data_IF_990795435889
#
_entry.id   IF_990795435889
#
_cell.length_a   1.000
_cell.length_b   1.000
_cell.length_c   1.000
_cell.angle_alpha   90.00
_cell.angle_beta   90.00
_cell.angle_gamma   90.00
#
_symmetry.space_group_name_H-M   'P 1'
#
loop_
_entity.id
_entity.type
_entity.pdbx_description
1 polymer ?
#
# COMPACT_ATOMS: atom_id res chain seq x y z
N UNK A 1 -16.57 -31.67 19.74
CA UNK A 1 -15.70 -31.17 20.11
C UNK A 1 -15.78 -30.02 18.51
N UNK A 2 -15.71 -28.61 18.86
CA UNK A 2 -16.16 -27.90 17.70
C UNK A 2 -14.66 -27.56 17.53
N UNK A 3 -13.99 -27.45 16.45
CA UNK A 3 -12.62 -27.15 15.78
C UNK A 3 -13.00 -25.81 15.44
N UNK A 4 -12.22 -24.74 16.23
CA UNK A 4 -11.95 -23.55 15.88
C UNK A 4 -11.02 -23.24 15.65
N UNK A 5 -10.39 -22.22 14.73
CA UNK A 5 -9.60 -21.38 14.61
C UNK A 5 -9.27 -20.80 15.88
N UNK A 6 -7.75 -20.55 16.12
CA UNK A 6 -7.36 -19.45 17.01
C UNK A 6 -6.32 -18.88 16.35
N UNK A 7 -6.28 -17.21 16.60
CA UNK A 7 -5.30 -16.24 16.03
C UNK A 7 -4.32 -15.66 17.95
N UNK A 8 -3.47 -16.35 17.68
CA UNK A 8 -2.48 -16.50 18.79
C UNK A 8 -1.84 -15.22 19.03
N UNK A 9 -1.78 -14.35 17.97
CA UNK A 9 -1.10 -13.17 17.74
C UNK A 9 -2.31 -12.02 18.06
N UNK A 10 -3.20 -12.41 18.36
CA UNK A 10 -4.83 -11.43 18.40
C UNK A 10 -4.81 -10.34 17.13
N UNK A 11 -4.43 -9.14 17.65
CA UNK A 11 -4.75 -7.97 15.96
C UNK A 11 -3.85 -7.45 15.66
N UNK A 12 -2.24 -8.02 15.58
CA UNK A 12 -1.48 -8.05 15.16
C UNK A 12 -1.48 -8.40 13.37
N UNK A 13 -2.08 -9.45 13.25
CA UNK A 13 -2.42 -10.12 11.94
C UNK A 13 -4.08 -9.80 11.55
N UNK A 14 -4.83 -9.51 11.60
CA UNK A 14 -6.42 -9.03 11.93
C UNK A 14 -6.36 -8.89 10.16
N UNK A 15 -5.49 -7.46 9.87
CA UNK A 15 -6.14 -7.50 8.82
C UNK A 15 -5.19 -7.85 7.25
N UNK A 16 -4.62 -8.55 7.76
CA UNK A 16 -3.83 -9.85 6.55
C UNK A 16 -4.97 -11.04 6.98
N UNK A 17 -4.74 -11.58 8.28
CA UNK A 17 -5.45 -12.77 8.15
C UNK A 17 -7.28 -12.74 7.84
N UNK A 18 -7.62 -11.61 8.53
CA UNK A 18 -9.39 -11.47 8.42
C UNK A 18 -9.47 -12.26 9.95
N UNK A 19 -10.83 -12.56 9.79
CA UNK A 19 -11.57 -13.49 10.76
C UNK A 19 -12.69 -15.02 10.38
N UNK A 20 -12.83 -15.76 11.12
CA UNK A 20 -13.94 -16.42 10.83
C UNK A 20 -14.81 -16.77 11.62
N UNK A 21 -16.16 -16.58 11.06
CA UNK A 21 -17.45 -16.75 11.91
C UNK A 21 -18.59 -17.51 11.37
N UNK A 22 -19.67 -17.96 11.66
CA UNK A 22 -20.18 -19.06 11.16
C UNK A 22 -20.84 -18.17 10.37
N UNK A 23 -21.58 -18.69 8.97
CA UNK A 23 -22.29 -18.79 7.47
C UNK A 23 -23.28 -18.51 7.74
N UNK A 24 -23.57 -17.51 6.90
CA UNK A 24 -25.58 -16.93 6.43
C UNK A 24 -25.65 -18.10 5.37
N UNK A 25 -26.75 -17.92 5.40
CA UNK A 25 -27.62 -18.67 3.96
C UNK A 25 -27.29 -18.88 2.39
N UNK A 26 -26.80 -17.42 2.71
CA UNK A 26 -26.37 -16.69 0.79
C UNK A 26 -24.69 -17.10 0.78
N UNK A 27 -23.88 -17.21 1.80
CA UNK A 27 -22.83 -18.03 1.55
C UNK A 27 -22.46 -18.93 1.63
N UNK A 28 -23.06 -20.40 2.32
CA UNK A 28 -23.44 -20.83 1.76
C UNK A 28 -23.57 -21.67 0.60
N UNK A 29 -25.31 -20.90 -0.22
CA UNK A 29 -25.60 -21.10 -1.23
C UNK A 29 -24.75 -20.96 -2.31
N UNK A 30 -23.83 -20.00 -2.39
CA UNK A 30 -22.85 -18.92 -3.52
C UNK A 30 -21.55 -19.46 -3.04
N UNK A 31 -21.19 -20.73 -2.92
CA UNK A 31 -20.19 -21.36 -2.05
C UNK A 31 -20.51 -23.10 -2.23
N UNK A 32 -20.22 -23.90 -3.55
CA UNK A 32 -20.37 -25.45 -3.85
C UNK A 32 -19.63 -26.06 -2.59
N UNK A 33 -18.18 -25.52 -2.46
CA UNK A 33 -17.54 -26.05 -1.70
C UNK A 33 -17.96 -25.81 0.25
N UNK A 34 -18.54 -25.13 0.20
CA UNK A 34 -18.75 -24.93 1.39
C UNK A 34 -20.44 -25.48 1.51
N UNK A 35 -21.65 -25.45 0.60
CA UNK A 35 -22.53 -25.89 0.64
C UNK A 35 -22.18 -27.80 0.87
N UNK A 36 -21.34 -27.92 -0.10
CA UNK A 36 -20.87 -29.60 0.43
C UNK A 36 -20.63 -30.33 1.44
N UNK A 37 -19.55 -29.62 2.10
CA UNK A 37 -18.80 -29.89 3.42
C UNK A 37 -19.88 -28.89 4.64
N UNK A 38 -20.65 -28.52 4.47
CA UNK A 38 -21.76 -27.69 5.63
C UNK A 38 -21.95 -28.62 6.97
N UNK A 39 -21.61 -28.39 7.73
CA UNK A 39 -22.25 -29.14 9.29
C UNK A 39 -22.40 -28.07 10.06
N UNK A 40 -23.63 -27.98 11.11
CA UNK A 40 -23.77 -27.69 11.85
C UNK A 40 -22.48 -26.58 13.13
N UNK A 41 -22.49 -25.25 13.17
CA UNK A 41 -21.27 -24.73 13.91
C UNK A 41 -19.99 -24.53 12.96
N UNK A 42 -19.85 -25.02 11.64
CA UNK A 42 -19.07 -25.00 11.02
C UNK A 42 -18.51 -23.37 11.15
N UNK A 43 -17.60 -22.94 10.57
CA UNK A 43 -16.94 -21.54 10.15
C UNK A 43 -16.37 -21.37 9.28
N UNK A 44 -16.13 -20.09 7.91
CA UNK A 44 -16.06 -19.87 6.99
C UNK A 44 -15.21 -18.83 7.45
N UNK A 45 -13.92 -17.94 6.68
CA UNK A 45 -13.74 -16.82 6.29
C UNK A 45 -14.22 -15.65 5.87
N UNK A 46 -14.69 -14.65 6.60
CA UNK A 46 -15.34 -13.88 6.58
C UNK A 46 -14.30 -12.33 5.45
N UNK A 47 -13.49 -12.38 5.81
CA UNK A 47 -12.23 -11.11 5.19
C UNK A 47 -10.81 -11.83 5.16
N UNK A 48 -10.17 -11.19 4.77
CA UNK A 48 -8.62 -11.51 4.42
C UNK A 48 -8.38 -12.78 4.09
N UNK A 49 -7.49 -13.01 3.87
CA UNK A 49 -6.56 -14.60 3.75
C UNK A 49 -7.47 -15.72 3.99
N UNK A 50 -8.33 -15.52 5.15
CA UNK A 50 -8.83 -16.42 5.15
C UNK A 50 -10.47 -16.82 4.53
N UNK A 51 -10.76 -15.47 4.18
CA UNK A 51 -11.88 -15.75 3.12
C UNK A 51 -11.15 -16.47 1.67
N UNK A 52 -10.63 -15.52 1.18
CA UNK A 52 -9.62 -15.83 0.06
C UNK A 52 -9.63 -17.06 -0.47
N UNK A 53 -8.52 -17.40 0.90
CA UNK A 53 -8.13 -18.98 1.01
C UNK A 53 -9.27 -20.19 1.29
N UNK A 54 -10.20 -19.83 1.42
CA UNK A 54 -11.21 -20.89 2.29
C UNK A 54 -11.57 -22.41 1.60
N UNK A 55 -11.41 -22.30 0.65
CA UNK A 55 -11.34 -23.42 -0.31
C UNK A 55 -9.86 -24.41 -0.45
N UNK A 56 -9.22 -24.00 0.00
CA UNK A 56 -7.69 -24.56 0.88
C UNK A 56 -7.78 -25.35 2.28
N UNK A 57 -8.36 -24.02 2.87
CA UNK A 57 -7.94 -23.93 4.82
C UNK A 57 -9.46 -24.95 5.29
N UNK A 58 -10.52 -25.15 3.97
CA UNK A 58 -11.58 -25.75 4.59
C UNK A 58 -11.53 -27.11 5.20
N UNK A 59 -10.84 -28.20 4.49
CA UNK A 59 -10.46 -29.37 4.96
C UNK A 59 -11.90 -30.51 4.40
N UNK A 60 -11.65 -31.45 5.04
CA UNK A 60 -12.74 -32.35 4.67
C UNK A 60 -13.58 -33.26 5.98
N UNK A 61 -14.73 -32.98 6.06
CA UNK A 61 -15.71 -33.97 6.87
C UNK A 61 -15.01 -35.44 7.19
N UNK A 62 -14.67 -35.84 8.77
CA UNK A 62 -15.00 -36.91 8.65
C UNK A 62 -16.63 -37.48 8.70
N UNK A 63 -16.70 -38.82 8.52
CA UNK A 63 -18.06 -38.99 8.24
C UNK A 63 -18.26 -40.84 9.12
N UNK A 64 -18.75 -40.96 10.04
CA UNK A 64 -19.23 -41.95 10.67
C UNK A 64 -20.49 -42.88 10.85
N UNK A 65 -20.92 -43.23 10.24
CA UNK A 65 -22.30 -43.55 9.87
C UNK A 65 -22.45 -45.04 11.08
N UNK A 66 -23.46 -45.03 11.58
CA UNK A 66 -24.11 -46.15 12.43
C UNK A 66 -25.31 -46.84 12.16
N UNK A 67 -25.13 -48.07 12.70
CA UNK A 67 -26.77 -48.78 12.44
C UNK A 67 -27.22 -48.07 14.09
N UNK A 68 -28.41 -48.31 14.21
CA UNK A 68 -28.46 -48.06 15.39
C UNK A 68 -30.08 -48.90 15.34
N UNK A 69 -30.78 -49.00 16.93
CA UNK A 69 -31.70 -49.93 17.02
C UNK A 69 -32.64 -48.87 17.07
N UNK A 70 -34.40 -49.58 17.81
CA UNK A 70 -35.45 -48.53 17.32
C UNK A 70 -35.48 -47.76 18.92
N UNK A 71 -34.66 -47.67 19.45
CA UNK A 71 -34.33 -46.92 20.85
C UNK A 71 -32.98 -45.77 20.39
N UNK A 72 -32.35 -45.62 19.25
CA UNK A 72 -31.24 -45.28 19.17
C UNK A 72 -29.99 -45.05 19.81
N UNK A 73 -29.92 -46.72 20.65
CA UNK A 73 -28.74 -47.28 20.52
C UNK A 73 -27.87 -47.41 19.57
N UNK A 74 -26.66 -47.75 19.26
CA UNK A 74 -25.51 -47.54 17.72
C UNK A 74 -25.30 -49.33 18.07
N UNK A 75 -25.39 -49.96 17.42
CA UNK A 75 -25.19 -51.55 16.94
C UNK A 75 -23.86 -51.65 16.49
N UNK A 76 -23.30 -51.14 14.79
CA UNK A 76 -22.68 -51.47 14.39
C UNK A 76 -22.38 -50.02 13.80
N UNK A 77 -21.03 -50.40 13.16
CA UNK A 77 -20.30 -49.11 12.75
C UNK A 77 -20.27 -49.79 11.03
N UNK A 78 -21.04 -48.68 10.39
CA UNK A 78 -21.35 -48.99 8.90
C UNK A 78 -20.05 -48.42 7.92
N UNK A 79 -19.95 -47.22 8.46
CA UNK A 79 -18.86 -47.00 7.66
C UNK A 79 -17.94 -45.71 8.70
N UNK A 80 -16.73 -45.63 8.22
CA UNK A 80 -15.83 -44.61 8.95
C UNK A 80 -14.82 -44.02 7.75
N UNK A 81 -15.64 -42.71 7.48
CA UNK A 81 -14.50 -41.72 6.38
C UNK A 81 -13.35 -40.79 7.24
N UNK A 82 -12.34 -40.69 7.32
CA UNK A 82 -11.78 -39.74 8.32
C UNK A 82 -11.42 -38.46 7.31
N UNK A 83 -11.51 -37.42 7.96
CA UNK A 83 -11.72 -36.30 7.51
C UNK A 83 -9.75 -35.55 7.45
N UNK A 84 -10.15 -35.14 6.42
CA UNK A 84 -8.47 -34.15 6.38
C UNK A 84 -8.13 -32.87 6.39
N UNK A 85 -6.93 -32.17 7.11
CA UNK A 85 -7.03 -30.97 7.32
C UNK A 85 -7.12 -30.12 6.20
N UNK A 86 -7.65 -28.99 6.18
CA UNK A 86 -7.15 -28.30 5.09
C UNK A 86 -5.30 -27.67 5.26
N UNK A 87 -5.03 -27.21 4.08
CA UNK A 87 -3.39 -27.03 3.56
C UNK A 87 -2.82 -25.98 4.59
N UNK A 88 -1.82 -26.34 4.69
CA UNK A 88 -0.75 -25.64 5.23
C UNK A 88 -0.59 -24.23 4.40
N UNK A 89 -0.60 -22.75 4.74
CA UNK A 89 -0.23 -21.92 4.23
C UNK A 89 0.86 -20.84 4.81
N UNK A 90 2.13 -20.82 4.47
CA UNK A 90 3.29 -20.25 4.68
C UNK A 90 3.21 -18.54 3.88
N UNK A 91 2.80 -17.75 4.34
CA UNK A 91 3.22 -16.19 4.03
C UNK A 91 4.13 -15.50 4.45
N UNK A 92 4.96 -14.61 3.46
CA UNK A 92 6.04 -13.59 3.07
C UNK A 92 6.02 -12.96 4.30
N UNK A 93 4.94 -12.90 5.44
CA UNK A 93 4.67 -11.84 6.44
C UNK A 93 5.96 -12.23 7.51
N UNK A 94 7.01 -11.32 7.97
CA UNK A 94 8.11 -11.76 8.88
C UNK A 94 7.00 -11.03 10.05
N UNK A 95 7.10 -12.04 11.66
CA UNK A 95 6.74 -11.42 13.08
C UNK A 95 6.61 -10.78 13.40
N UNK A 96 8.18 -10.74 13.66
CA UNK A 96 8.85 -9.55 14.43
C UNK A 96 8.85 -8.28 14.20
N UNK A 97 8.85 -7.52 12.51
CA UNK A 97 8.63 -6.77 12.32
C UNK A 97 7.09 -6.54 11.88
N UNK A 98 6.15 -7.14 11.65
CA UNK A 98 4.74 -7.01 11.49
C UNK A 98 4.09 -6.52 13.16
N UNK A 99 5.02 -7.03 14.32
CA UNK A 99 4.36 -6.97 15.28
C UNK A 99 5.16 -5.28 16.20
N UNK A 100 6.50 -5.18 15.68
CA UNK A 100 7.27 -4.30 15.77
C UNK A 100 6.60 -2.59 15.04
N UNK A 101 5.89 -3.08 13.83
CA UNK A 101 4.85 -1.69 12.71
C UNK A 101 3.69 -1.58 14.34
N UNK A 102 3.05 -2.76 14.72
CA UNK A 102 1.68 -2.21 15.64
C UNK A 102 2.29 -1.32 16.67
N UNK A 103 3.51 -1.69 17.69
CA UNK A 103 4.53 -1.15 18.45
C UNK A 103 4.60 0.32 17.98
N UNK A 104 5.38 0.70 16.94
CA UNK A 104 5.86 1.80 16.37
C UNK A 104 4.16 2.66 16.28
N UNK A 105 3.10 2.06 15.80
CA UNK A 105 1.84 3.02 15.36
C UNK A 105 1.32 3.53 16.73
N UNK A 106 1.52 2.67 17.86
CA UNK A 106 0.99 2.69 19.11
C UNK A 106 -0.36 3.43 19.61
N UNK A 107 -1.24 2.85 18.64
CA UNK A 107 -2.96 2.95 18.59
C UNK A 107 -3.01 4.17 17.57
N UNK A 108 -2.13 4.51 17.10
CA UNK A 108 -2.39 5.71 16.63
C UNK A 108 -2.79 5.50 14.99
N UNK A 109 -4.03 6.00 14.32
CA UNK A 109 -4.67 5.55 13.21
C UNK A 109 -3.19 5.90 11.74
N UNK A 110 -2.97 5.16 11.28
CA UNK A 110 -2.20 4.95 10.11
C UNK A 110 -1.95 3.42 9.71
N UNK A 111 -0.60 3.43 9.12
CA UNK A 111 -0.88 1.87 8.37
C UNK A 111 1.01 1.86 8.12
N UNK A 112 1.83 0.54 7.89
CA UNK A 112 3.25 0.30 7.90
C UNK A 112 2.90 -0.70 6.87
N UNK A 113 3.60 -0.35 5.67
CA UNK A 113 4.67 -1.41 5.03
C UNK A 113 5.21 -1.44 4.55
N UNK A 114 6.07 -3.00 4.36
CA UNK A 114 6.93 -3.22 4.50
C UNK A 114 6.98 -3.87 3.16
N UNK A 115 8.04 -4.15 1.80
CA UNK A 115 7.79 -4.71 0.97
C UNK A 115 9.21 -5.19 0.23
N UNK A 116 9.68 -6.71 0.21
CA UNK A 116 11.15 -6.68 -0.60
C UNK A 116 11.36 -6.09 -1.84
N UNK A 117 12.12 -5.42 -2.36
CA UNK A 117 12.28 -5.09 -3.57
C UNK A 117 12.39 -5.72 -4.54
N UNK A 118 13.25 -7.03 -4.21
CA UNK A 118 13.62 -7.69 -5.42
C UNK A 118 12.54 -9.09 -6.06
N UNK A 119 12.44 -9.57 -4.46
CA UNK A 119 11.19 -10.76 -4.64
C UNK A 119 9.56 -10.19 -4.71
N UNK A 120 9.25 -8.66 -4.13
CA UNK A 120 8.11 -8.09 -4.37
C UNK A 120 7.64 -8.67 -2.83
N UNK A 121 8.18 -9.75 -2.47
CA UNK A 121 7.35 -10.08 -0.46
C UNK A 121 6.58 -9.16 0.15
N UNK A 122 5.50 -9.31 0.88
CA UNK A 122 5.02 -8.06 1.62
C UNK A 122 5.69 -9.32 2.66
N UNK A 123 6.64 -8.29 3.66
CA UNK A 123 7.40 -8.77 5.05
C UNK A 123 6.64 -7.82 6.23
N UNK A 124 5.89 -7.05 6.02
CA UNK A 124 5.07 -6.83 6.57
C UNK A 124 3.86 -5.57 6.14
N UNK A 125 2.83 -5.68 6.42
CA UNK A 125 1.51 -5.00 6.45
C UNK A 125 0.58 -4.42 7.39
N UNK A 126 0.77 -3.41 8.20
CA UNK A 126 0.21 -3.51 9.53
C UNK A 126 -0.53 -1.97 9.51
N UNK A 127 -2.19 -2.23 10.00
CA UNK A 127 -3.20 -1.41 10.08
C UNK A 127 -3.91 -0.68 10.94
N UNK A 128 -3.62 0.21 12.06
CA UNK A 128 -3.36 0.78 12.97
C UNK A 128 -4.96 1.79 13.33
N UNK A 129 -5.52 1.50 14.54
CA UNK A 129 -5.85 0.86 15.60
C UNK A 129 -6.19 -0.38 14.58
N UNK A 130 -6.12 -1.50 15.33
CA UNK A 130 -6.36 -3.19 14.65
C UNK A 130 -7.48 -3.47 15.79
N UNK A 131 -7.96 -4.78 15.36
CA UNK A 131 -9.14 -5.37 16.61
C UNK A 131 -8.73 -6.90 16.89
N UNK A 132 -9.18 -7.23 18.18
CA UNK A 132 -9.15 -9.03 17.95
C UNK A 132 -9.72 -9.76 17.12
N UNK A 133 -9.19 -10.45 16.06
CA UNK A 133 -10.75 -11.35 15.71
C UNK A 133 -10.85 -12.49 16.30
N UNK A 134 -10.69 -12.88 17.35
CA UNK A 134 -10.62 -13.91 18.49
C UNK A 134 -12.20 -13.31 19.05
N UNK A 135 -13.01 -12.20 19.12
CA UNK A 135 -13.85 -12.16 19.55
C UNK A 135 -14.86 -12.32 18.56
N UNK A 136 -14.94 -12.92 17.18
CA UNK A 136 -15.99 -12.97 16.39
C UNK A 136 -15.94 -14.58 16.39
N UNK A 137 -14.86 -15.12 17.34
CA UNK A 137 -15.07 -17.10 16.43
C UNK A 137 -16.21 -17.56 17.26
N UNK A 138 -17.10 -16.74 18.17
CA UNK A 138 -18.46 -17.64 19.22
C UNK A 138 -19.52 -15.97 19.25
N UNK A 139 -19.09 -15.38 18.41
CA UNK A 139 -20.18 -13.73 18.18
C UNK A 139 -19.47 -12.90 19.15
N UNK A 140 -19.60 -11.82 18.57
CA UNK A 140 -19.12 -10.49 19.20
C UNK A 140 -20.37 -10.07 19.99
N UNK A 141 -20.36 -9.50 21.50
CA UNK A 141 -21.11 -8.62 22.54
C UNK A 141 -21.70 -7.67 21.29
N UNK A 142 -22.81 -7.05 21.77
CA UNK A 142 -23.38 -5.75 21.23
C UNK A 142 -22.51 -4.60 22.07
N UNK A 143 -21.98 -4.88 22.83
CA UNK A 143 -21.48 -3.16 23.43
C UNK A 143 -19.88 -3.62 23.31
N UNK A 144 -19.04 -4.52 22.56
CA UNK A 144 -18.29 -4.71 21.96
C UNK A 144 -17.83 -4.64 20.82
N UNK A 145 -18.92 -4.46 20.13
CA UNK A 145 -19.08 -4.40 18.43
C UNK A 145 -19.48 -2.98 18.92
N UNK A 146 -20.07 -2.28 19.12
CA UNK A 146 -20.68 -0.49 19.08
C UNK A 146 -18.97 0.03 19.69
N UNK A 147 -18.07 -0.62 20.69
CA UNK A 147 -17.03 -0.30 20.97
C UNK A 147 -16.17 0.18 19.39
N UNK A 148 -15.74 -1.02 18.55
CA UNK A 148 -15.62 -1.14 17.51
C UNK A 148 -15.85 -0.23 16.56
N UNK A 149 -17.02 -0.24 16.05
CA UNK A 149 -17.50 0.31 15.13
C UNK A 149 -17.88 1.68 14.88
N UNK A 150 -17.89 1.90 16.14
CA UNK A 150 -18.09 4.10 16.43
C UNK A 150 -16.79 4.40 16.66
N UNK A 151 -15.81 3.80 16.80
CA UNK A 151 -14.13 4.06 17.31
C UNK A 151 -13.88 5.29 16.22
N UNK A 152 -13.68 6.31 16.17
CA UNK A 152 -13.39 7.74 15.34
C UNK A 152 -12.12 7.04 14.36
N UNK A 153 -11.15 6.24 15.20
CA UNK A 153 -10.09 5.86 13.89
C UNK A 153 -10.05 4.75 13.41
N UNK A 154 -11.56 4.38 12.81
CA UNK A 154 -12.26 3.18 12.48
C UNK A 154 -11.26 1.75 12.23
N UNK A 155 -11.14 0.79 13.14
CA UNK A 155 -10.17 -0.05 13.68
C UNK A 155 -10.39 -0.85 12.55
N UNK A 156 -12.35 -1.17 11.98
CA UNK A 156 -12.46 -2.45 10.85
C UNK A 156 -12.31 -2.01 9.60
N UNK A 157 -11.15 -0.52 9.16
CA UNK A 157 -10.76 -0.42 7.63
C UNK A 157 -9.06 -0.88 8.10
N UNK A 158 -8.50 -1.68 6.84
CA UNK A 158 -7.57 -2.29 6.57
C UNK A 158 -7.30 -0.95 6.03
N UNK A 159 -6.61 -0.16 6.20
CA UNK A 159 -6.13 1.22 5.54
C UNK A 159 -4.75 1.43 4.62
N UNK A 160 -4.37 0.31 4.94
CA UNK A 160 -3.21 -0.30 4.03
C UNK A 160 -3.70 -0.46 2.32
N UNK A 161 -4.95 -1.19 2.35
CA UNK A 161 -5.42 -1.38 1.01
C UNK A 161 -6.56 -1.16 0.78
N UNK A 162 -6.93 -0.40 1.90
CA UNK A 162 -8.65 0.24 1.98
C UNK A 162 -8.79 1.31 2.06
N UNK A 163 -7.64 2.36 2.74
CA UNK A 163 -7.44 3.55 2.72
C UNK A 163 -7.32 4.47 1.58
N UNK A 164 -7.76 5.45 1.11
CA UNK A 164 -7.80 6.33 -0.31
C UNK A 164 -7.61 7.79 0.43
N UNK A 165 -6.49 8.19 0.23
CA UNK A 165 -5.61 8.70 -0.09
C UNK A 165 -4.72 9.88 -0.92
N UNK A 166 -4.77 11.26 -0.97
CA UNK A 166 -3.34 12.16 -1.79
C UNK A 166 -2.75 12.17 -1.38
N UNK A 167 -1.51 11.50 -2.08
CA UNK A 167 -0.18 10.71 -2.00
C UNK A 167 0.27 12.05 -1.49
N UNK A 168 0.31 13.44 -2.01
CA UNK A 168 1.42 13.97 -1.38
C UNK A 168 2.56 14.31 -2.68
N UNK A 169 3.65 14.73 -1.84
CA UNK A 169 4.68 15.00 -2.40
C UNK A 169 5.18 13.69 -2.31
N UNK A 170 4.85 12.46 -1.88
CA UNK A 170 5.85 11.29 -2.25
C UNK A 170 5.70 10.86 -3.52
N UNK A 171 4.89 11.59 -4.42
CA UNK A 171 4.67 10.85 -5.94
C UNK A 171 5.79 11.78 -6.56
N UNK A 172 6.59 12.99 -6.11
CA UNK A 172 7.48 13.92 -6.74
C UNK A 172 8.71 12.77 -7.35
N UNK A 173 8.67 12.00 -7.31
CA UNK A 173 10.31 11.09 -8.01
C UNK A 173 9.25 10.33 -9.14
N UNK A 174 8.36 9.95 -9.00
CA UNK A 174 7.72 9.60 -10.10
C UNK A 174 7.33 10.75 -11.48
N UNK A 175 7.03 12.25 -10.59
CA UNK A 175 6.91 13.15 -11.81
C UNK A 175 8.44 13.33 -12.26
N UNK A 176 9.73 13.42 -11.44
CA UNK A 176 10.74 13.70 -11.87
C UNK A 176 11.02 12.65 -12.90
N UNK A 177 10.73 10.89 -12.76
CA UNK A 177 10.90 10.12 -13.81
C UNK A 177 10.55 10.51 -15.08
N UNK A 178 8.88 10.52 -14.66
CA UNK A 178 8.22 11.18 -16.36
C UNK A 178 9.28 12.25 -17.25
N UNK A 179 8.94 13.14 -16.27
CA UNK A 179 9.57 14.04 -17.12
C UNK A 179 10.85 14.00 -17.74
N UNK A 180 12.02 13.26 -17.09
CA UNK A 180 13.34 12.92 -17.53
C UNK A 180 13.08 11.62 -18.77
N UNK A 181 12.13 11.09 -18.36
CA UNK A 181 11.76 9.88 -19.42
C UNK A 181 10.98 10.71 -20.63
N UNK A 182 10.68 11.51 -20.67
CA UNK A 182 9.93 12.42 -22.16
C UNK A 182 10.82 13.47 -22.54
N UNK A 183 12.20 13.19 -21.67
CA UNK A 183 12.85 14.53 -22.43
C UNK A 183 12.39 16.11 -22.23
N UNK A 184 11.16 16.11 -21.00
CA UNK A 184 10.87 17.63 -20.36
C UNK A 184 11.85 17.72 -19.68
N UNK A 185 12.71 17.59 -19.19
CA UNK A 185 13.50 18.52 -18.18
C UNK A 185 14.89 17.39 -18.88
N UNK A 186 16.06 18.03 -18.17
CA UNK A 186 17.17 17.25 -17.55
C UNK A 186 17.81 17.54 -16.60
N UNK A 187 19.04 17.16 -16.09
CA UNK A 187 19.60 17.33 -14.97
C UNK A 187 20.41 18.83 -14.90
N UNK A 188 20.45 19.87 -15.45
CA UNK A 188 20.92 21.41 -15.66
C UNK A 188 19.51 22.26 -15.57
N UNK A 189 18.20 21.52 -15.77
CA UNK A 189 16.84 22.45 -15.65
C UNK A 189 16.82 22.87 -14.38
N UNK A 190 16.81 24.16 -13.95
CA UNK A 190 16.55 24.96 -12.65
C UNK A 190 15.29 25.68 -12.64
N UNK A 191 14.69 26.18 -11.69
CA UNK A 191 13.38 26.61 -11.67
C UNK A 191 14.05 27.87 -10.27
N UNK A 192 13.64 28.93 -10.56
CA UNK A 192 13.48 30.04 -9.31
C UNK A 192 11.64 30.25 -8.15
N UNK A 193 12.10 29.47 -7.39
CA UNK A 193 10.97 29.53 -6.44
C UNK A 193 11.36 30.83 -5.64
N UNK A 194 10.30 31.10 -5.64
CA UNK A 194 9.52 32.75 -4.53
C UNK A 194 8.87 32.60 -3.62
N UNK A 195 8.66 31.20 -3.47
CA UNK A 195 7.55 31.03 -2.53
C UNK A 195 5.92 30.55 -2.81
N UNK A 196 5.80 30.98 -4.21
CA UNK A 196 4.47 30.76 -5.02
C UNK A 196 4.75 30.97 -6.26
N UNK A 197 3.88 30.22 -6.84
CA UNK A 197 3.12 30.93 -8.75
C UNK A 197 1.98 31.20 -9.38
N UNK A 198 2.32 31.88 -9.94
CA UNK A 198 1.15 32.33 -10.30
C UNK A 198 0.81 31.80 -11.83
N UNK A 199 -0.60 31.76 -12.30
CA UNK A 199 -1.24 30.85 -13.55
C UNK A 199 -2.46 31.31 -13.70
N UNK A 200 -2.91 31.95 -14.54
CA UNK A 200 -4.09 32.97 -14.78
C UNK A 200 -5.14 33.34 -13.86
N UNK A 201 -4.07 33.98 -12.83
CA UNK A 201 -4.53 34.62 -11.67
C UNK A 201 -4.81 34.01 -10.35
N UNK A 202 -4.80 32.62 -10.37
CA UNK A 202 -4.41 31.78 -9.56
C UNK A 202 -2.79 31.47 -9.07
N UNK A 203 -2.67 32.00 -7.54
CA UNK A 203 -1.45 31.59 -6.67
C UNK A 203 -1.68 29.99 -6.32
N UNK A 204 -0.38 29.87 -6.95
CA UNK A 204 0.09 27.76 -5.86
C UNK A 204 1.09 28.00 -5.40
N UNK A 205 1.09 28.09 -4.12
CA UNK A 205 2.05 28.27 -2.71
C UNK A 205 2.80 27.07 -2.67
N UNK A 206 4.18 27.22 -2.26
CA UNK A 206 5.03 26.28 -2.04
C UNK A 206 5.07 26.27 -0.49
N UNK A 207 5.54 24.98 0.22
CA UNK A 207 5.33 25.37 1.34
C UNK A 207 6.28 26.25 2.58
N UNK A 208 7.54 26.25 1.54
CA UNK A 208 8.31 27.33 2.19
C UNK A 208 7.92 28.77 1.57
N UNK A 209 7.53 29.52 2.44
CA UNK A 209 6.98 31.31 1.60
C UNK A 209 7.80 32.05 1.44
N UNK A 210 8.90 31.91 1.88
CA UNK A 210 10.22 33.08 1.68
C UNK A 210 11.30 31.96 0.13
N UNK A 211 10.63 31.03 -0.32
CA UNK A 211 10.94 30.55 -1.42
C UNK A 211 12.26 29.52 -0.90
N UNK A 212 12.67 28.67 -2.03
CA UNK A 212 13.80 28.04 -2.07
C UNK A 212 14.81 28.61 -3.06
N UNK A 213 14.59 29.50 -4.05
CA UNK A 213 16.05 30.52 -4.49
C UNK A 213 15.79 29.38 -5.79
N UNK A 214 16.90 29.45 -6.35
CA UNK A 214 17.25 28.87 -7.59
C UNK A 214 17.23 27.12 -7.25
N UNK A 215 16.50 26.31 -7.91
CA UNK A 215 16.76 25.01 -7.04
C UNK A 215 17.01 23.77 -8.61
N UNK A 216 17.74 22.73 -8.71
CA UNK A 216 17.61 21.83 -9.63
C UNK A 216 16.62 21.01 -9.52
N UNK A 217 16.56 19.48 -10.17
CA UNK A 217 16.01 18.55 -9.60
C UNK A 217 16.26 18.04 -8.24
N UNK A 218 17.63 17.83 -8.35
CA UNK A 218 18.30 17.10 -6.95
C UNK A 218 17.97 17.99 -5.89
N UNK A 219 18.03 19.38 -6.20
CA UNK A 219 17.77 20.24 -4.67
C UNK A 219 15.80 20.48 -4.57
N UNK A 220 15.39 20.56 -5.57
CA UNK A 220 13.62 20.59 -5.58
C UNK A 220 13.36 19.33 -4.58
N UNK A 221 13.95 18.13 -5.10
CA UNK A 221 13.45 16.33 -4.48
C UNK A 221 13.25 16.91 -3.18
N UNK A 222 14.96 17.26 -2.66
CA UNK A 222 16.13 17.02 -1.35
C UNK A 222 14.88 17.84 -0.15
N UNK A 223 14.70 19.24 -1.08
CA UNK A 223 13.68 20.26 0.17
C UNK A 223 12.20 20.20 -0.23
N UNK A 224 11.73 19.13 -0.93
CA UNK A 224 10.34 18.83 -2.03
C UNK A 224 9.84 20.30 -2.00
N UNK A 225 10.44 21.01 -2.71
CA UNK A 225 10.02 22.53 -3.47
C UNK A 225 8.92 22.32 -4.22
N UNK A 226 7.65 22.72 -4.09
CA UNK A 226 6.61 22.32 -4.66
C UNK A 226 6.36 23.50 -6.55
N UNK A 227 6.77 25.06 -6.51
CA UNK A 227 7.60 25.63 -7.46
C UNK A 227 7.58 24.76 -8.31
N UNK A 228 9.23 24.19 -8.11
CA UNK A 228 9.61 22.99 -9.17
C UNK A 228 9.31 22.36 -9.69
N UNK A 229 8.17 21.49 -8.84
CA UNK A 229 6.76 20.54 -9.94
C UNK A 229 5.72 20.96 -10.14
N UNK A 230 5.38 22.13 -10.16
CA UNK A 230 4.83 22.83 -10.68
C UNK A 230 4.50 23.02 -12.08
N UNK A 231 6.09 23.66 -11.86
CA UNK A 231 6.48 23.82 -13.70
C UNK A 231 7.31 22.21 -14.17
N UNK A 232 7.68 21.30 -13.69
CA UNK A 232 7.76 20.50 -14.26
C UNK A 232 6.29 19.94 -14.76
N UNK A 233 4.94 19.49 -13.65
CA UNK A 233 3.98 19.16 -14.13
C UNK A 233 3.55 19.76 -15.39
N UNK A 234 3.73 20.78 -15.51
CA UNK A 234 3.34 22.10 -16.36
C UNK A 234 4.01 22.06 -17.67
N UNK A 235 5.16 21.48 -17.70
CA UNK A 235 6.19 20.85 -19.07
C UNK A 235 5.38 19.62 -19.07
N UNK A 236 5.42 18.64 -18.24
CA UNK A 236 4.94 17.31 -18.55
C UNK A 236 3.48 17.14 -19.22
N UNK A 237 2.62 17.86 -18.76
CA UNK A 237 1.27 17.54 -18.93
C UNK A 237 0.70 16.19 -18.15
N UNK A 238 -0.20 16.14 -17.58
CA UNK A 238 -0.69 15.15 -16.83
C UNK A 238 -1.34 13.40 -17.36
N UNK A 239 -1.11 13.79 -18.90
CA UNK A 239 -1.25 12.50 -19.36
C UNK A 239 -0.61 11.06 -19.74
N UNK A 240 1.10 12.10 -19.73
CA UNK A 240 1.98 11.52 -19.85
C UNK A 240 2.37 10.90 -18.52
N UNK A 241 2.22 12.14 -17.32
CA UNK A 241 2.41 11.33 -15.80
C UNK A 241 1.35 10.61 -15.20
N UNK A 242 0.04 10.37 -16.01
CA UNK A 242 -0.40 9.19 -15.87
C UNK A 242 -0.25 7.96 -16.30
N UNK A 243 0.70 7.71 -17.69
CA UNK A 243 1.12 6.48 -18.21
C UNK A 243 2.60 6.18 -17.08
N UNK A 244 3.08 6.99 -16.76
CA UNK A 244 4.41 6.55 -15.49
C UNK A 244 3.75 6.26 -14.66
N UNK A 245 2.27 6.62 -14.34
CA UNK A 245 1.82 6.91 -12.35
C UNK A 245 1.26 4.87 -12.73
N UNK A 246 1.03 4.44 -13.87
CA UNK A 246 0.06 3.30 -14.02
C UNK A 246 1.38 2.10 -13.91
N UNK A 247 2.74 2.48 -14.44
CA UNK A 247 3.43 1.41 -14.70
C UNK A 247 4.04 1.34 -13.25
N UNK A 248 3.99 2.47 -11.90
CA UNK A 248 4.26 1.77 -10.95
C UNK A 248 3.08 1.21 -10.20
N UNK A 249 1.83 0.85 -10.88
CA UNK A 249 1.05 0.68 -9.84
C UNK A 249 -0.05 1.50 -9.21
N UNK A 250 0.03 3.00 -9.57
CA UNK A 250 -0.83 3.62 -9.46
C UNK A 250 -2.48 3.83 -9.91
N UNK A 251 -3.36 3.81 -9.24
CA UNK A 251 -4.62 3.48 -9.73
C UNK A 251 -5.36 2.04 -10.65
N UNK A 252 -3.95 1.13 -9.68
CA UNK A 252 -4.42 -0.57 -9.88
C UNK A 252 -4.66 -1.08 -8.82
N UNK A 253 -5.67 -2.28 -8.65
CA UNK A 253 -4.95 -3.41 -7.32
C UNK A 253 -3.71 -3.56 -7.29
N UNK A 254 -2.98 -4.03 -6.66
CA UNK A 254 -1.68 -4.44 -6.49
C UNK A 254 -1.64 -6.02 -5.88
N UNK A 255 -2.95 -6.19 -4.85
CA UNK A 255 -2.72 -7.04 -4.26
C UNK A 255 -4.30 -7.89 -4.68
N UNK A 256 -4.89 -7.40 -5.58
CA UNK A 256 -6.01 -7.87 -5.78
C UNK A 256 -6.58 -9.36 -5.90
N UNK A 257 -5.51 -10.09 -5.91
CA UNK A 257 -5.93 -11.36 -6.03
C UNK A 257 -6.02 -12.08 -4.30
N UNK A 258 -5.14 -11.41 -3.25
CA UNK A 258 -5.28 -11.87 -2.08
C UNK A 258 -6.69 -11.23 -1.42
N UNK A 259 -7.00 -9.61 -1.88
CA UNK A 259 -8.04 -9.06 -0.92
C UNK A 259 -8.43 -8.43 -1.56
N UNK A 260 -10.04 -8.88 -1.92
CA UNK A 260 -11.10 -8.15 -2.14
C UNK A 260 -11.57 -6.92 -1.71
N UNK A 261 -10.83 -6.62 -0.75
CA UNK A 261 -11.38 -5.32 -0.06
C UNK A 261 -10.31 -4.34 -0.56
N UNK A 262 -9.41 -4.63 -1.50
CA UNK A 262 -8.56 -3.56 -1.74
C UNK A 262 -9.26 -2.21 -2.93
N UNK A 263 -8.77 -1.25 -2.63
CA UNK A 263 -8.90 -0.14 -3.76
C UNK A 263 -8.39 -0.34 -4.56
N UNK A 264 -8.90 0.42 -5.71
CA UNK A 264 -7.57 0.72 -7.01
C UNK A 264 -7.25 2.09 -6.68
N UNK A 265 -7.68 2.64 -6.30
CA UNK A 265 -7.67 4.28 -6.10
C UNK A 265 -7.85 4.93 -7.48
N UNK A 266 -7.04 6.27 -7.23
CA UNK A 266 -7.74 7.05 -8.95
C UNK A 266 -5.85 7.78 -9.07
N UNK A 267 -5.88 7.68 -10.65
CA UNK A 267 -4.65 8.26 -10.66
C UNK A 267 -5.48 9.28 -12.54
N UNK A 268 -5.41 10.20 -12.18
CA UNK A 268 -6.28 11.35 -12.95
C UNK A 268 -5.85 11.56 -14.46
N UNK A 269 -6.45 11.25 -15.86
CA UNK A 269 -5.98 11.96 -16.89
C UNK A 269 -6.54 13.06 -17.68
N UNK A 270 -6.83 13.50 -19.02
CA UNK A 270 -7.68 14.22 -19.18
C UNK A 270 -8.86 13.28 -19.85
N UNK A 271 -8.64 12.25 -20.56
CA UNK A 271 -10.20 11.41 -20.55
C UNK A 271 -10.77 10.97 -19.95
N UNK A 272 -10.33 10.70 -17.89
CA UNK A 272 -11.11 10.40 -17.15
C UNK A 272 -11.81 11.22 -16.34
N UNK A 273 -11.36 12.23 -16.60
CA UNK A 273 -11.99 13.90 -16.31
C UNK A 273 -13.34 14.05 -16.96
N UNK A 274 -12.86 13.97 -18.41
CA UNK A 274 -14.36 14.39 -19.15
C UNK A 274 -15.66 13.40 -19.36
N UNK A 275 -14.92 11.53 -19.10
CA UNK A 275 -16.11 11.11 -18.93
C UNK A 275 -16.88 10.66 -17.84
N UNK A 276 -15.81 11.55 -16.22
CA UNK A 276 -16.62 11.08 -14.90
C UNK A 276 -17.46 12.16 -15.07
N UNK A 277 -16.82 13.23 -15.10
CA UNK A 277 -17.38 15.13 -14.54
C UNK A 277 -17.60 15.72 -15.58
N UNK A 278 -17.67 15.02 -16.84
CA UNK A 278 -18.42 16.26 -18.12
C UNK A 278 -17.51 17.19 -18.25
N UNK A 279 -16.41 17.35 -17.61
CA UNK A 279 -15.19 18.60 -18.01
C UNK A 279 -14.38 18.88 -18.61
N UNK A 280 -13.81 19.53 -19.03
CA UNK A 280 -12.29 19.41 -19.65
C UNK A 280 -11.10 19.61 -18.71
N UNK A 281 -10.44 19.10 -18.91
CA UNK A 281 -8.86 19.76 -17.73
C UNK A 281 -8.61 20.89 -18.00
N UNK A 282 -7.85 21.63 -16.88
CA UNK A 282 -7.55 22.58 -16.68
C UNK A 282 -5.71 22.41 -16.31
N UNK A 283 -5.23 23.19 -16.64
CA UNK A 283 -3.77 23.56 -16.39
C UNK A 283 -3.50 23.65 -14.80
N UNK A 284 -4.28 24.70 -14.04
CA UNK A 284 -4.15 24.48 -12.75
C UNK A 284 -4.35 22.85 -11.99
N UNK A 285 -4.88 22.04 -12.58
CA UNK A 285 -5.37 20.67 -11.95
C UNK A 285 -3.90 19.81 -12.28
N UNK A 286 -3.26 20.30 -13.93
CA UNK A 286 -1.82 19.43 -13.41
C UNK A 286 -0.83 19.90 -13.07
N UNK A 287 -0.66 21.13 -11.99
CA UNK A 287 -0.03 21.63 -11.37
C UNK A 287 -0.35 20.71 -9.81
N UNK A 288 -1.12 20.70 -9.31
CA UNK A 288 -1.87 20.30 -8.33
C UNK A 288 -1.94 18.48 -8.61
N UNK A 289 -1.89 17.90 -9.74
CA UNK A 289 -1.35 16.78 -9.75
C UNK A 289 0.02 16.50 -9.65
N UNK A 290 0.39 17.36 -9.82
CA UNK A 290 1.71 17.23 -10.05
C UNK A 290 2.84 17.21 -8.42
N UNK A 291 2.05 17.72 -7.39
CA UNK A 291 2.71 17.20 -5.66
C UNK A 291 1.63 16.50 -5.16
N UNK A 292 0.85 15.54 -6.15
CA UNK A 292 0.12 14.82 -5.72
C UNK A 292 -0.68 14.81 -4.78
N UNK A 293 -1.61 15.84 -4.97
CA UNK A 293 -3.13 16.92 -4.55
C UNK A 293 -4.00 16.69 -5.75
N UNK A 294 -5.16 17.39 -5.51
CA UNK A 294 -6.40 17.13 -6.54
C UNK A 294 -7.34 15.98 -6.62
N UNK A 295 -7.21 15.50 -7.37
CA UNK A 295 -8.40 14.26 -7.95
C UNK A 295 -7.37 13.00 -7.28
N UNK A 296 -5.99 13.01 -7.54
CA UNK A 296 -5.20 11.73 -7.12
C UNK A 296 -5.68 11.05 -5.80
N UNK A 297 -5.88 10.13 -5.42
CA UNK A 297 -6.29 8.85 -4.14
C UNK A 297 -5.26 7.38 -4.54
N UNK A 298 -4.22 7.18 -3.69
CA UNK A 298 -3.60 6.05 -3.80
C UNK A 298 -4.10 5.50 -2.19
N UNK A 299 -3.82 3.80 -2.62
CA UNK A 299 -3.65 3.25 -1.24
C UNK A 299 -2.03 3.48 -0.86
N UNK A 300 -1.76 2.79 0.55
CA UNK A 300 -0.45 3.01 1.45
C UNK A 300 0.32 1.71 0.21
N UNK A 301 -0.29 0.83 0.14
CA UNK A 301 0.17 -0.43 -0.45
C UNK A 301 0.76 -0.09 -1.57
N UNK A 302 -0.22 0.80 -2.64
CA UNK A 302 0.68 1.30 -3.91
C UNK A 302 1.38 2.38 -3.80
N UNK A 303 1.77 3.09 -2.75
CA UNK A 303 2.98 3.90 -3.14
C UNK A 303 4.15 3.03 -2.22
N UNK A 304 3.88 1.82 -1.45
CA UNK A 304 4.53 1.12 -1.21
C UNK A 304 5.75 0.55 -2.18
N UNK A 305 4.83 -0.07 -3.40
CA UNK A 305 5.19 -0.69 -4.30
C UNK A 305 5.64 -0.17 -5.46
N UNK A 306 5.44 1.07 -5.02
CA UNK A 306 6.00 2.43 -6.61
C UNK A 306 7.29 2.62 -5.86
N UNK A 307 7.62 3.00 -4.46
CA UNK A 307 8.95 3.14 -4.03
C UNK A 307 9.32 1.45 -4.13
N UNK A 308 9.02 0.80 -3.54
CA UNK A 308 10.21 -0.58 -4.57
C UNK A 308 10.33 -0.63 -5.21
N UNK A 309 9.95 -0.06 -6.39
CA UNK A 309 10.37 -0.37 -7.93
C UNK A 309 11.40 0.99 -8.29
N UNK A 310 11.31 1.82 -7.46
CA UNK A 310 12.33 2.84 -7.80
C UNK A 310 13.43 2.47 -6.72
N UNK A 311 13.32 1.77 -5.87
CA UNK A 311 14.51 1.26 -5.42
C UNK A 311 15.21 0.16 -5.84
N UNK A 312 14.48 -0.83 -6.34
CA UNK A 312 15.24 -1.82 -7.06
C UNK A 312 15.80 -1.32 -8.68
N UNK A 313 16.09 0.12 -8.91
CA UNK A 313 16.40 0.43 -10.05
C UNK A 313 15.34 0.73 -11.11
N UNK A 314 14.13 0.50 -11.12
CA UNK A 314 13.09 0.77 -11.77
C UNK A 314 12.35 -0.32 -12.36
N UNK A 315 12.63 -1.74 -11.58
CA UNK A 315 12.15 -2.96 -12.63
C UNK A 315 10.67 -2.88 -11.82
N UNK A 316 9.83 -3.71 -13.01
CA UNK A 316 8.18 -3.67 -12.65
C UNK A 316 8.60 -5.46 -11.64
N UNK A 317 8.01 -5.36 -9.94
CA UNK A 317 7.45 -6.17 -9.34
C UNK A 317 6.12 -6.62 -8.97
N UNK A 318 5.89 -7.64 -9.33
CA UNK A 318 4.09 -8.77 -8.70
C UNK A 318 4.43 -8.71 -7.08
N UNK A 319 3.88 -7.97 -6.11
CA UNK A 319 3.46 -8.00 -5.05
C UNK A 319 3.07 -9.63 -4.15
N UNK A 320 3.40 -10.31 -3.80
CA UNK A 320 3.10 -10.92 -2.68
C UNK A 320 2.98 -11.40 -1.57
N UNK A 321 2.12 -12.23 -0.66
CA UNK A 321 1.81 -12.36 0.56
C UNK A 321 2.14 -13.60 0.88
N UNK A 322 1.70 -14.73 0.27
CA UNK A 322 2.10 -16.04 0.19
C UNK A 322 3.09 -16.36 -0.36
N UNK A 323 3.86 -17.66 0.29
CA UNK A 323 5.34 -18.42 -0.25
C UNK A 323 5.29 -18.87 -1.35
N UNK A 324 6.08 -18.91 -2.04
CA UNK A 324 5.75 -19.53 -3.49
C UNK A 324 6.09 -20.52 -3.30
N UNK A 325 5.06 -22.02 -4.15
CA UNK A 325 5.85 -23.73 -4.21
C UNK A 325 7.26 -23.94 -3.84
N UNK A 326 8.17 -23.03 -5.02
CA UNK A 326 9.55 -22.57 -5.84
C UNK A 326 9.36 -21.61 -5.25
N UNK A 327 10.30 -20.90 -3.88
CA UNK A 327 10.67 -20.06 -3.80
C UNK A 327 11.98 -19.56 -4.38
N UNK A 328 12.20 -18.50 -5.38
CA UNK A 328 13.44 -17.44 -5.59
C UNK A 328 14.38 -17.25 -4.72
N UNK A 329 15.62 -17.62 -4.59
CA UNK A 329 15.76 -17.12 -3.72
C UNK A 329 16.51 -15.53 -3.57
N UNK A 330 16.93 -14.99 -2.72
CA UNK A 330 16.91 -13.42 -2.83
C UNK A 330 17.92 -13.23 -3.46
N UNK A 331 19.06 -14.31 -3.50
CA UNK A 331 20.62 -13.53 -4.37
C UNK A 331 20.14 -13.61 -5.66
N UNK A 332 18.68 -14.78 -6.13
CA UNK A 332 18.73 -15.24 -7.66
C UNK A 332 18.25 -13.86 -8.44
N UNK A 333 16.68 -13.45 -7.35
CA UNK A 333 15.71 -12.88 -7.57
C UNK A 333 16.81 -11.32 -8.24
N UNK A 334 17.81 -10.88 -7.08
CA UNK A 334 19.11 -9.86 -6.99
C UNK A 334 19.35 -9.61 -8.39
N UNK A 335 19.67 -11.00 -8.75
CA UNK A 335 21.20 -11.06 -10.30
C UNK A 335 20.00 -11.13 -11.19
N UNK A 336 18.92 -11.59 -11.00
CA UNK A 336 18.08 -11.46 -12.08
C UNK A 336 17.68 -10.36 -12.43
N UNK A 337 17.12 -9.24 -11.57
CA UNK A 337 16.68 -7.95 -11.65
C UNK A 337 17.96 -6.98 -12.07
N UNK A 338 18.96 -7.28 -11.61
CA UNK A 338 20.46 -6.35 -11.83
C UNK A 338 20.72 -6.97 -13.67
N UNK A 339 20.79 -8.08 -13.85
CA UNK A 339 20.64 -8.31 -15.79
C UNK A 339 19.36 -7.68 -16.10
N UNK A 340 18.31 -7.19 -15.79
CA UNK A 340 17.17 -6.64 -16.56
C UNK A 340 16.61 -8.13 -17.08
N UNK A 341 16.54 -9.33 -16.73
CA UNK A 341 15.45 -10.02 -17.07
C UNK A 341 15.11 -10.88 -15.74
N UNK A 342 13.93 -11.23 -15.26
CA UNK A 342 13.29 -11.78 -14.53
C UNK A 342 12.75 -12.98 -14.63
N UNK A 343 12.69 -14.04 -13.97
CA UNK A 343 11.69 -15.72 -14.15
C UNK A 343 10.50 -15.15 -13.92
N UNK A 344 9.52 -15.37 -14.60
CA UNK A 344 8.46 -15.82 -14.06
C UNK A 344 7.90 -17.18 -13.75
N UNK A 345 7.85 -17.06 -12.33
CA UNK A 345 7.69 -18.21 -11.68
C UNK A 345 6.23 -19.34 -12.20
N UNK A 346 5.76 -18.46 -13.26
CA UNK A 346 4.11 -19.50 -13.34
C UNK A 346 4.31 -19.56 -15.10
N UNK A 347 5.52 -18.83 -15.58
CA UNK A 347 5.58 -18.94 -17.12
C UNK A 347 7.12 -19.30 -18.03
N UNK A 348 8.07 -19.87 -17.05
CA UNK A 348 9.29 -20.15 -17.91
C UNK A 348 9.84 -19.02 -18.65
N UNK A 349 9.26 -17.56 -18.82
CA UNK A 349 9.61 -16.51 -19.64
C UNK A 349 10.58 -15.86 -18.67
N UNK A 350 11.04 -15.14 -19.69
CA UNK A 350 12.12 -13.76 -19.28
C UNK A 350 11.65 -12.73 -19.85
N UNK A 351 11.00 -11.95 -18.95
CA UNK A 351 10.08 -10.61 -19.18
C UNK A 351 11.49 -9.83 -19.19
N UNK A 352 11.56 -8.88 -20.12
CA UNK A 352 12.30 -7.51 -19.76
C UNK A 352 10.79 -6.42 -18.97
N UNK A 353 11.46 -6.57 -17.65
CA UNK A 353 10.37 -5.97 -16.41
C UNK A 353 10.96 -4.42 -16.15
N UNK A 354 12.03 -4.15 -17.30
CA UNK A 354 12.30 -2.25 -17.01
C UNK A 354 11.35 -1.77 -17.27
N UNK A 355 10.48 -0.84 -16.18
CA UNK A 355 9.52 0.30 -16.27
C UNK A 355 10.09 1.26 -17.56
N UNK A 356 11.32 1.69 -17.43
CA UNK A 356 12.20 2.63 -18.21
C UNK A 356 13.23 2.37 -19.11
N UNK A 357 13.58 2.95 -20.32
CA UNK A 357 14.31 2.69 -21.85
C UNK A 357 15.47 3.19 -20.61
N UNK A 358 15.65 4.09 -19.84
CA UNK A 358 17.17 4.86 -19.37
C UNK A 358 17.18 4.89 -18.09
N UNK A 359 17.98 3.66 -17.46
CA UNK A 359 17.95 3.93 -16.31
C UNK A 359 18.97 4.49 -15.68
N UNK A 360 19.83 5.62 -16.34
CA UNK A 360 20.36 6.32 -15.39
C UNK A 360 19.05 7.41 -14.98
N UNK A 361 17.69 7.44 -15.12
CA UNK A 361 16.78 8.79 -15.18
C UNK A 361 16.62 7.95 -13.21
N UNK A 362 16.18 6.68 -13.25
CA UNK A 362 16.03 6.57 -11.73
C UNK A 362 17.40 6.35 -10.88
N UNK A 363 18.14 6.50 -10.90
CA UNK A 363 19.89 6.84 -10.48
C UNK A 363 19.52 8.12 -10.33
N UNK A 364 19.41 9.22 -10.55
CA UNK A 364 19.04 10.43 -10.85
C UNK A 364 18.07 11.06 -9.59
N UNK A 365 17.33 10.43 -9.66
CA UNK A 365 16.31 10.19 -8.38
C UNK A 365 16.34 9.70 -7.30
N UNK A 366 17.03 8.18 -7.30
CA UNK A 366 17.33 7.63 -6.03
C UNK A 366 17.91 8.71 -5.51
N UNK A 367 19.36 9.59 -5.98
CA UNK A 367 20.23 10.00 -5.53
C UNK A 367 19.71 11.22 -4.44
N UNK A 368 18.75 11.64 -5.59
CA UNK A 368 18.14 12.91 -5.16
C UNK A 368 17.16 12.29 -3.98
N UNK A 369 16.34 11.38 -3.31
CA UNK A 369 16.08 10.75 -2.51
C UNK A 369 16.61 10.46 -1.55
N UNK A 370 18.28 9.92 -2.00
CA UNK A 370 19.37 9.83 -0.64
C UNK A 370 19.53 11.50 0.12
N UNK A 371 19.65 12.53 -0.76
CA UNK A 371 20.18 12.99 -0.59
C UNK A 371 18.86 14.08 0.47
N UNK A 372 17.46 13.71 0.38
CA UNK A 372 16.45 14.34 1.44
C UNK A 372 17.12 13.47 2.95
N UNK A 373 17.39 12.59 2.81
CA UNK A 373 17.06 11.99 4.02
C UNK A 373 19.08 12.09 4.64
N UNK A 374 19.86 12.31 4.16
CA UNK A 374 21.39 12.66 4.64
C UNK A 374 21.88 13.53 4.25
N UNK A 375 21.45 15.12 3.51
CA UNK A 375 22.47 16.30 2.75
C UNK A 375 21.44 16.74 3.86
N UNK A 376 22.02 18.18 4.57
CA UNK A 376 21.34 19.03 5.18
C UNK A 376 20.46 19.78 4.38
N UNK A 377 19.87 20.58 5.11
CA UNK A 377 17.93 20.95 4.29
C UNK A 377 17.38 19.50 3.57
N UNK A 378 17.61 18.93 3.80
CA UNK A 378 16.92 17.50 3.32
C UNK A 378 15.36 17.36 4.64
N UNK A 379 14.15 17.17 3.25
CA UNK A 379 12.90 16.89 4.29
C UNK A 379 12.90 16.07 5.57
N UNK A 380 13.41 15.18 5.37
CA UNK A 380 14.16 13.70 6.30
C UNK A 380 15.28 13.57 7.04
N UNK A 381 16.29 14.65 6.98
CA UNK A 381 17.19 14.98 7.83
C UNK A 381 17.38 14.63 8.79
N UNK A 382 16.21 14.91 9.70
CA UNK A 382 16.47 14.66 11.38
C UNK A 382 16.51 12.75 11.60
N UNK A 383 15.49 12.25 10.66
CA UNK A 383 15.84 11.55 10.74
C UNK A 383 16.55 10.42 10.41
N UNK A 384 17.69 10.87 9.67
CA UNK A 384 18.71 10.02 9.00
C UNK A 384 19.48 9.14 9.92
N UNK A 385 20.28 7.98 9.59
CA UNK A 385 20.96 7.26 10.43
C UNK A 385 22.39 7.51 10.00
N UNK A 386 22.84 7.70 11.33
CA UNK A 386 24.36 8.13 10.71
C UNK A 386 25.57 7.17 10.16
N UNK A 387 25.05 5.96 11.25
CA UNK A 387 26.26 4.56 10.59
C UNK A 387 25.75 4.88 8.79
N UNK A 388 26.57 4.33 8.16
CA UNK A 388 26.57 3.88 6.92
C UNK A 388 26.12 3.45 6.42
N UNK A 389 26.14 1.81 6.94
CA UNK A 389 25.97 0.18 6.65
C UNK A 389 23.75 0.88 6.70
N UNK A 390 23.39 1.67 7.28
CA UNK A 390 21.54 1.68 7.56
C UNK A 390 21.68 3.04 6.85
N UNK A 391 22.14 3.99 6.10
CA UNK A 391 21.30 5.07 5.44
C UNK A 391 20.71 4.45 4.74
N UNK A 392 19.79 5.36 4.38
CA UNK A 392 18.80 5.20 3.68
C UNK A 392 18.14 6.68 2.69
N UNK A 393 17.55 5.87 1.81
CA UNK A 393 16.91 7.14 0.78
C UNK A 393 15.04 7.22 1.62
N UNK A 394 14.90 8.54 1.12
CA UNK A 394 13.23 8.61 1.63
C UNK A 394 12.91 10.18 0.72
N UNK A 395 11.38 9.97 0.97
CA UNK A 395 10.60 11.10 0.64
C UNK A 395 9.61 11.75 1.46
N UNK A 396 9.81 12.58 2.07
CA UNK A 396 8.45 12.89 3.02
C UNK A 396 7.10 13.32 2.36
N UNK A 397 5.72 12.95 2.51
CA UNK A 397 4.85 14.02 2.06
C UNK A 397 3.92 14.23 2.65
N UNK A 398 3.27 15.55 3.14
CA UNK A 398 2.02 15.76 3.29
C UNK A 398 0.75 15.99 2.65
N UNK A 399 -0.35 15.36 2.62
CA UNK A 399 -1.62 16.14 1.42
C UNK A 399 -2.84 16.54 2.82
N UNK A 400 -3.23 17.56 2.02
CA UNK A 400 -4.09 18.42 2.89
C UNK A 400 -5.81 17.55 2.67
N UNK A 401 -6.21 17.30 3.51
CA UNK A 401 -7.38 16.62 3.37
C UNK A 401 -8.82 17.77 3.39
N UNK A 402 -8.66 18.91 3.18
CA UNK A 402 -9.55 19.92 2.72
C UNK A 402 -8.29 21.38 2.06
N UNK A 403 -9.23 21.83 1.70
CA UNK A 403 -8.83 23.06 1.17
C UNK A 403 -8.63 24.46 2.37
N UNK A 404 -7.64 25.09 2.52
CA UNK A 404 -6.91 25.98 3.62
C UNK A 404 -7.56 26.59 3.05
N UNK A 405 -8.38 27.54 3.76
CA UNK A 405 -9.03 28.82 3.39
C UNK A 405 -7.84 30.14 3.38
N UNK A 406 -7.93 31.39 3.73
CA UNK A 406 -7.26 32.16 3.60
C UNK A 406 -6.95 32.57 4.60
N UNK A 407 -8.27 32.96 5.29
CA UNK A 407 -8.24 33.02 6.88
C UNK A 407 -7.79 31.85 8.17
N UNK A 408 -8.07 30.74 7.70
CA UNK A 408 -7.24 29.54 7.93
C UNK A 408 -5.66 29.37 8.00
N UNK A 409 -5.22 29.94 7.30
CA UNK A 409 -3.79 30.45 7.09
C UNK A 409 -3.33 30.89 8.22
N UNK A 410 -3.98 32.45 7.91
CA UNK A 410 -3.57 33.60 8.75
C UNK A 410 -3.93 33.83 10.37
N UNK A 411 -5.10 32.46 10.61
CA UNK A 411 -4.52 32.06 12.21
C UNK A 411 -3.71 30.88 12.67
N UNK A 412 -3.00 30.91 11.60
CA UNK A 412 -1.47 29.58 11.84
C UNK A 412 -2.06 28.39 12.98
N UNK A 413 -3.24 27.64 12.90
CA UNK A 413 -3.99 26.93 13.60
C UNK A 413 -2.74 25.51 14.12
N UNK A 414 -2.79 25.15 15.96
CA UNK A 414 -1.73 24.32 16.21
C UNK A 414 -2.58 22.90 15.81
N UNK A 415 -2.00 22.08 15.49
CA UNK A 415 -2.58 20.64 15.06
C UNK A 415 -4.01 20.38 15.99
N UNK A 416 -3.84 20.73 17.29
CA UNK A 416 -5.14 19.82 18.44
C UNK A 416 -5.92 20.92 17.53
N UNK A 417 -6.02 22.19 17.46
CA UNK A 417 -6.78 22.94 16.93
C UNK A 417 -7.87 22.50 15.79
N UNK A 418 -7.26 22.17 15.34
CA UNK A 418 -7.67 21.12 13.84
C UNK A 418 -8.76 19.89 13.93
N UNK A 419 -10.25 19.85 13.53
CA UNK A 419 -10.76 18.67 13.93
C UNK A 419 -10.14 17.64 13.13
N UNK A 420 -10.07 16.44 13.75
CA UNK A 420 -9.13 15.24 13.37
C UNK A 420 -9.68 15.13 12.12
N UNK A 421 -10.83 15.14 11.73
CA UNK A 421 -11.24 14.85 10.41
C UNK A 421 -10.66 15.70 9.11
N UNK A 422 -9.97 17.16 9.49
CA UNK A 422 -9.47 17.99 8.97
C UNK A 422 -7.86 17.74 8.78
N UNK A 423 -7.28 17.04 9.43
CA UNK A 423 -6.12 16.98 9.81
C UNK A 423 -5.73 16.39 8.54
N UNK A 424 -4.29 17.34 8.20
CA UNK A 424 -3.11 16.53 7.10
C UNK A 424 -3.03 15.35 7.04
N UNK A 425 -2.63 14.69 6.29
CA UNK A 425 -2.05 13.15 6.09
C UNK A 425 -0.51 13.26 5.94
N UNK A 426 0.01 12.46 6.77
CA UNK A 426 1.40 12.15 6.55
C UNK A 426 1.96 11.48 6.27
N UNK A 427 2.94 11.02 5.02
CA UNK A 427 3.38 9.80 4.54
C UNK A 427 5.43 10.13 4.65
N UNK A 428 5.95 9.13 4.85
CA UNK A 428 7.02 9.25 5.11
C UNK A 428 7.30 7.33 3.89
N UNK A 429 8.47 7.38 3.06
CA UNK A 429 8.31 6.27 2.30
C UNK A 429 9.79 6.15 2.57
N UNK A 430 10.66 5.11 2.76
CA UNK A 430 11.78 5.14 2.96
C UNK A 430 11.99 3.83 2.01
N UNK A 431 13.86 3.90 1.47
CA UNK A 431 14.26 2.78 0.64
C UNK A 431 15.36 2.79 1.05
N UNK A 432 15.56 1.30 2.44
CA UNK A 432 16.90 1.02 2.65
C UNK A 432 17.84 1.03 1.33
N UNK A 433 19.16 1.32 1.71
CA UNK A 433 19.83 1.40 0.69
C UNK A 433 19.83 -0.35 0.35
N UNK A 434 20.23 -0.60 -0.83
CA UNK A 434 20.60 -1.73 -1.28
C UNK A 434 22.40 -1.42 -1.08
N UNK A 435 22.68 -2.50 -0.42
CA UNK A 435 24.66 -2.60 -0.02
C UNK A 435 25.01 -2.96 -1.46
N UNK A 436 25.27 -1.87 -2.15
CA UNK A 436 26.11 -2.06 -3.37
C UNK A 436 27.62 -2.17 -2.68
N UNK A 437 27.67 -3.71 -2.41
CA UNK A 437 29.34 -3.85 -2.31
C UNK A 437 29.80 -3.49 -3.43
N UNK A 438 30.63 -2.77 -3.53
CA UNK A 438 31.66 -2.40 -4.49
C UNK A 438 32.91 -3.95 -4.42
#
# INVERSE_FOLDING_TARGET
MTISRNYPFNDVYTHVLGYVSQPNEQEILENEIIQERFVPGMKIGKLGLEKRLENHLIGTNAIQRYEVNAYGKRINQLEHQKGEQGSKIRLTVDTEIQKACGELLNQKAGSISVMDIYTGDIIAMYSSPSYNPNLFLFGISQDEWQLIRNNPLKPLINKTLSGLYSPGSTIKPIVALSALENKVIDTKFKVKCTGKMELYGQTFHCWKEKGHGWVSLKNAMKQSCDTYFYEVARLLGVDRLNITAEKFGLGKKVLGEYFDTEKKGLFPNTKWKKNNLGRGWVLGETLITGIGQGYIQSTPIQLCMMTAQIANGGCAIKPKIIVDSNPISYEDAKQSMESGLLFDTDSEELLDKKLFKNQKNIKIVQEAMFASTNERFGTSYKSRIDDPKYQFAGKTGTAQVKRISKRERELDLELEQIPYKDRAVSYTHLTLPTICSV
#
